data_IF_828349850774
#
_entry.id   IF_828349850774
#
_cell.length_a   1.000
_cell.length_b   1.000
_cell.length_c   1.000
_cell.angle_alpha   90.00
_cell.angle_beta   90.00
_cell.angle_gamma   90.00
#
_symmetry.space_group_name_H-M   'P 1'
#
loop_
_entity.id
_entity.type
_entity.pdbx_description
1 polymer ?
#
# COMPACT_ATOMS: atom_id res chain seq x y z
N UNK A 1 -8.24 -13.29 -25.54
CA UNK A 1 -6.98 -12.64 -25.68
C UNK A 1 -6.13 -12.62 -24.63
N UNK A 2 -4.95 -12.31 -24.54
CA UNK A 2 -3.66 -11.98 -23.04
C UNK A 2 -3.96 -10.67 -23.15
N UNK A 3 -4.11 -10.48 -21.62
CA UNK A 3 -4.18 -8.98 -20.65
C UNK A 3 -3.15 -8.09 -21.04
N UNK A 4 -3.14 -7.34 -21.87
CA UNK A 4 -2.36 -6.15 -21.46
C UNK A 4 -1.30 -6.02 -20.39
N UNK A 5 -0.16 -6.08 -20.13
CA UNK A 5 0.25 -6.25 -18.49
C UNK A 5 1.30 -4.75 -18.69
N UNK A 6 0.41 -4.30 -17.92
CA UNK A 6 1.52 -2.86 -17.25
C UNK A 6 2.20 -2.99 -16.06
N UNK A 7 3.87 -3.01 -16.05
CA UNK A 7 4.26 -3.39 -15.60
C UNK A 7 5.27 -2.18 -14.69
N UNK A 8 5.65 -2.38 -13.27
CA UNK A 8 6.28 -1.29 -12.83
C UNK A 8 8.00 -1.42 -13.25
N UNK A 9 8.39 -0.30 -13.41
CA UNK A 9 9.53 0.06 -14.08
C UNK A 9 10.06 -0.22 -13.71
N UNK A 10 10.87 -0.95 -12.95
CA UNK A 10 12.18 -1.21 -11.65
C UNK A 10 12.01 -2.26 -10.44
N UNK A 11 12.98 -2.19 -9.77
CA UNK A 11 12.75 -2.73 -8.41
C UNK A 11 11.91 -2.31 -7.69
N UNK A 12 10.81 -3.02 -7.02
CA UNK A 12 9.83 -2.77 -6.23
C UNK A 12 10.72 -2.47 -5.28
N UNK A 13 10.09 -1.83 -3.94
CA UNK A 13 10.46 -1.47 -2.69
C UNK A 13 10.85 -2.89 -2.11
N UNK A 14 11.86 -2.81 -1.25
CA UNK A 14 12.73 -4.28 -1.11
C UNK A 14 11.70 -5.01 0.55
N UNK A 15 10.86 -5.91 -0.50
CA UNK A 15 9.78 -6.88 0.34
C UNK A 15 9.19 -6.46 1.65
N UNK A 16 7.74 -6.19 1.16
CA UNK A 16 7.04 -7.13 2.29
C UNK A 16 7.61 -8.54 2.45
N UNK A 17 8.33 -8.59 3.72
CA UNK A 17 8.78 -9.93 3.72
C UNK A 17 8.48 -10.94 4.84
N UNK A 18 9.09 -11.80 5.84
CA UNK A 18 8.20 -12.31 6.68
C UNK A 18 7.94 -11.14 7.77
N UNK A 19 6.54 -11.45 7.93
CA UNK A 19 5.99 -10.59 8.90
C UNK A 19 6.70 -10.23 10.55
N UNK A 20 6.90 -9.11 10.87
CA UNK A 20 7.64 -8.68 12.05
C UNK A 20 6.95 -9.44 13.78
N UNK A 21 7.25 -9.44 14.40
CA UNK A 21 6.69 -10.11 15.42
C UNK A 21 6.46 -9.05 16.30
N UNK A 22 5.43 -8.58 16.91
CA UNK A 22 4.96 -7.37 17.46
C UNK A 22 3.70 -7.71 18.58
N UNK A 23 3.93 -7.39 19.82
CA UNK A 23 2.83 -7.45 20.72
C UNK A 23 2.35 -9.24 21.42
N UNK A 24 3.07 -10.05 20.50
CA UNK A 24 3.31 -11.73 20.75
C UNK A 24 1.86 -11.77 19.45
N UNK A 25 1.94 -11.22 18.85
CA UNK A 25 1.56 -11.46 16.97
C UNK A 25 1.99 -11.17 15.87
N UNK A 26 1.53 -11.63 14.91
CA UNK A 26 2.75 -10.76 13.67
C UNK A 26 1.65 -9.54 13.39
N UNK A 27 2.97 -8.55 12.76
CA UNK A 27 2.40 -6.82 11.93
C UNK A 27 1.76 -7.83 10.76
N UNK A 28 0.68 -6.95 10.44
CA UNK A 28 -0.35 -7.26 9.21
C UNK A 28 0.54 -6.73 7.97
N UNK A 29 -0.33 -7.26 6.94
CA UNK A 29 0.31 -6.69 5.79
C UNK A 29 -0.18 -5.08 5.63
N UNK A 30 -1.22 -4.72 5.95
CA UNK A 30 -1.60 -3.34 5.98
C UNK A 30 -0.20 -2.37 6.06
N UNK A 31 0.13 -2.64 7.50
CA UNK A 31 1.24 -1.64 8.32
C UNK A 31 2.03 -2.17 7.05
N UNK A 32 2.52 -3.43 6.73
CA UNK A 32 4.21 -3.62 6.53
C UNK A 32 4.17 -2.98 4.81
N UNK A 33 3.07 -2.95 4.06
CA UNK A 33 2.88 -2.51 3.02
C UNK A 33 3.10 -0.66 3.14
N UNK A 34 2.62 0.25 3.98
CA UNK A 34 2.60 1.06 4.45
C UNK A 34 3.92 1.63 4.25
N UNK A 35 4.64 0.69 5.52
CA UNK A 35 6.25 1.18 5.73
C UNK A 35 6.89 0.59 4.29
N UNK A 36 7.05 -0.44 3.67
CA UNK A 36 7.17 -0.14 2.91
C UNK A 36 7.54 0.97 1.42
N UNK A 37 6.01 1.69 1.05
CA UNK A 37 5.53 2.54 0.30
C UNK A 37 6.47 3.82 1.01
N UNK A 38 6.21 4.01 2.21
CA UNK A 38 6.68 5.36 3.04
C UNK A 38 8.29 5.52 3.25
N UNK A 39 8.76 4.33 3.54
CA UNK A 39 10.51 4.04 2.70
C UNK A 39 10.91 4.62 1.71
N UNK A 40 10.19 4.01 0.53
CA UNK A 40 10.94 4.29 -0.59
C UNK A 40 10.85 5.75 -0.92
N UNK A 41 9.82 6.07 -0.52
CA UNK A 41 9.81 8.34 -0.77
C UNK A 41 10.43 8.73 0.13
N UNK A 42 10.27 8.68 1.71
CA UNK A 42 11.45 8.87 2.36
C UNK A 42 13.10 8.94 2.01
N UNK A 43 13.53 7.78 1.28
CA UNK A 43 14.90 7.86 1.06
C UNK A 43 15.10 8.76 -0.40
N UNK A 44 14.16 9.00 -0.85
CA UNK A 44 14.41 9.89 -1.91
C UNK A 44 14.21 11.28 -1.74
N UNK A 45 13.51 11.30 -0.37
CA UNK A 45 13.72 13.07 -0.07
C UNK A 45 14.70 13.23 0.63
N UNK A 46 15.21 11.80 1.32
CA UNK A 46 16.28 12.50 2.30
C UNK A 46 15.86 12.41 3.72
N UNK A 47 14.77 12.16 3.51
CA UNK A 47 13.98 12.12 5.41
C UNK A 47 14.50 10.82 6.17
N UNK A 48 15.04 10.76 7.47
CA UNK A 48 15.25 9.61 7.80
C UNK A 48 13.98 9.08 8.66
N UNK A 49 14.02 7.61 8.47
CA UNK A 49 12.70 6.93 8.91
C UNK A 49 13.08 5.39 9.84
N UNK A 50 12.84 5.28 10.87
CA UNK A 50 13.17 3.66 11.06
C UNK A 50 13.15 2.91 10.26
N UNK A 51 13.45 1.82 11.07
CA UNK A 51 13.99 0.50 9.75
C UNK A 51 12.26 -0.20 9.44
N UNK A 52 12.17 -1.41 8.55
CA UNK A 52 11.00 -1.63 7.54
C UNK A 52 10.00 -2.03 8.86
N UNK A 53 10.37 -2.95 9.84
CA UNK A 53 9.68 -3.23 10.81
C UNK A 53 9.21 -2.24 11.88
N UNK A 54 10.24 -1.75 12.39
CA UNK A 54 9.82 -0.46 13.73
C UNK A 54 8.54 0.23 12.94
N UNK A 55 8.79 0.74 11.56
CA UNK A 55 8.53 1.40 11.20
C UNK A 55 7.02 1.05 11.30
N UNK A 56 6.59 -0.28 10.95
CA UNK A 56 5.92 -1.15 10.44
C UNK A 56 4.76 -1.11 11.76
N UNK A 57 5.54 -0.94 13.11
CA UNK A 57 4.97 -1.42 14.09
C UNK A 57 3.95 0.20 14.66
N UNK A 58 5.09 0.74 14.44
CA UNK A 58 4.28 2.31 14.14
C UNK A 58 3.44 2.88 13.38
N UNK A 59 3.24 2.45 12.78
CA UNK A 59 2.24 2.29 11.65
C UNK A 59 0.46 1.72 11.97
N UNK A 60 0.98 0.38 12.30
CA UNK A 60 0.04 -0.46 12.97
C UNK A 60 -0.51 0.21 14.01
N UNK A 61 0.10 1.01 14.93
CA UNK A 61 -0.63 1.30 16.26
C UNK A 61 -1.46 2.47 15.83
N UNK A 62 -1.13 3.03 14.84
CA UNK A 62 -1.14 4.57 14.02
C UNK A 62 -2.49 4.01 13.36
N UNK A 63 -2.56 3.03 12.35
CA UNK A 63 -4.02 2.73 11.54
C UNK A 63 -4.68 1.69 12.43
N UNK A 64 -4.50 1.66 13.84
CA UNK A 64 -5.76 1.11 14.95
C UNK A 64 -5.22 -0.22 14.72
N UNK A 65 -4.71 -0.85 14.59
CA UNK A 65 -4.44 -2.71 14.56
C UNK A 65 -5.24 -3.71 15.73
N UNK A 66 -5.76 -4.11 15.41
CA UNK A 66 -6.36 -4.96 16.07
C UNK A 66 -6.63 -6.87 16.15
N UNK A 67 -7.22 -6.94 17.23
CA UNK A 67 -6.68 -8.69 16.99
C UNK A 67 -7.85 -9.14 16.58
N UNK A 68 -7.28 -9.81 15.44
CA UNK A 68 -8.43 -11.08 14.98
C UNK A 68 -9.09 -12.29 16.42
N UNK A 69 -9.71 -13.04 16.19
CA UNK A 69 -10.43 -14.25 17.26
C UNK A 69 -9.30 -15.55 16.88
N UNK A 70 -8.12 -15.17 16.53
CA UNK A 70 -7.20 -16.05 16.95
C UNK A 70 -6.07 -16.11 18.01
N UNK A 71 -5.16 -16.70 18.52
CA UNK A 71 -4.17 -16.61 19.19
C UNK A 71 -3.42 -15.76 19.60
N UNK A 72 -3.09 -15.02 18.58
CA UNK A 72 -2.45 -13.89 18.09
C UNK A 72 -2.23 -12.76 18.11
N UNK A 73 -1.31 -11.65 18.47
CA UNK A 73 -1.91 -10.42 18.84
C UNK A 73 -2.34 -9.40 17.80
N UNK A 74 -1.73 -8.12 17.72
CA UNK A 74 -3.06 -7.31 16.84
C UNK A 74 -2.30 -7.94 15.39
N UNK A 75 -2.78 -7.77 14.31
CA UNK A 75 -2.64 -8.33 13.05
C UNK A 75 -3.69 -8.17 12.02
N UNK A 76 -4.55 -6.92 12.31
CA UNK A 76 -5.33 -6.84 11.03
C UNK A 76 -5.67 -4.63 11.06
N UNK A 77 -5.52 -4.48 10.48
CA UNK A 77 -6.01 -2.82 10.06
C UNK A 77 -7.70 -2.67 9.05
N UNK A 78 -8.15 -1.97 9.47
CA UNK A 78 -9.29 -2.04 8.80
C UNK A 78 -9.35 -0.93 7.47
N UNK A 79 -10.02 -1.40 6.85
CA UNK A 79 -9.34 -0.82 5.10
C UNK A 79 -9.25 0.61 5.17
N UNK A 80 -10.87 1.11 5.49
CA UNK A 80 -10.65 2.61 5.36
C UNK A 80 -9.53 3.30 7.04
N UNK A 81 -9.28 2.78 7.47
CA UNK A 81 -8.24 3.28 8.56
C UNK A 81 -6.55 3.50 8.02
N UNK A 82 -6.38 2.48 7.02
CA UNK A 82 -5.05 2.51 6.55
C UNK A 82 -5.09 4.17 6.22
N UNK A 83 -5.56 4.82 5.22
CA UNK A 83 -5.13 5.73 4.55
C UNK A 83 -4.96 7.17 5.94
N UNK A 84 -6.34 6.86 6.49
CA UNK A 84 -6.65 7.83 7.95
C UNK A 84 -5.20 7.83 8.75
N UNK A 85 -4.81 6.72 9.04
CA UNK A 85 -3.77 6.21 10.17
C UNK A 85 -2.41 6.60 9.50
N UNK A 86 -2.08 6.62 8.50
CA UNK A 86 -0.98 7.06 7.96
C UNK A 86 -0.76 8.39 7.49
N UNK A 87 -1.89 8.94 7.31
CA UNK A 87 -1.59 10.46 7.27
C UNK A 87 -1.53 10.90 8.57
N UNK A 88 -2.47 10.63 9.27
CA UNK A 88 -2.27 11.38 10.96
C UNK A 88 -0.40 10.83 11.26
N UNK A 89 -0.15 9.54 11.22
CA UNK A 89 1.65 9.06 11.72
C UNK A 89 2.57 10.28 10.63
N UNK A 90 1.97 10.64 9.60
CA UNK A 90 2.81 11.57 8.21
C UNK A 90 3.04 13.24 9.14
N UNK A 91 1.44 13.44 9.43
CA UNK A 91 1.39 14.83 10.22
C UNK A 91 1.95 15.12 11.62
N UNK A 92 1.51 13.82 12.10
CA UNK A 92 2.38 13.90 13.76
C UNK A 92 4.09 14.02 13.29
N UNK A 93 4.48 13.20 12.41
CA UNK A 93 6.07 13.01 12.11
C UNK A 93 6.55 14.44 11.62
N UNK A 94 5.50 15.51 11.14
CA UNK A 94 5.73 16.59 10.14
C UNK A 94 6.66 16.45 8.79
N UNK A 95 6.15 15.13 7.84
CA UNK A 95 6.58 15.05 7.17
C UNK A 95 6.39 15.28 5.80
N UNK A 96 7.18 16.08 5.05
CA UNK A 96 6.47 16.38 3.80
C UNK A 96 6.27 15.60 2.63
N UNK A 97 5.02 14.66 3.29
CA UNK A 97 4.59 13.70 2.53
C UNK A 97 3.03 13.19 2.58
N UNK A 98 2.02 13.45 1.61
CA UNK A 98 0.98 12.87 1.91
C UNK A 98 0.30 11.64 1.23
N UNK A 99 -0.26 10.71 2.12
CA UNK A 99 -0.93 9.07 1.64
C UNK A 99 -2.20 9.77 0.96
N UNK A 100 -2.46 9.07 -0.40
CA UNK A 100 -3.86 9.04 -1.14
C UNK A 100 -4.02 7.60 -1.45
N UNK A 101 -5.30 7.88 -1.61
CA UNK A 101 -5.66 6.64 -2.51
C UNK A 101 -7.08 6.66 -3.19
N UNK A 102 -7.80 5.69 -4.16
CA UNK A 102 -8.79 5.66 -4.61
C UNK A 102 -9.42 4.24 -4.09
N UNK A 103 -10.93 4.51 -4.13
CA UNK A 103 -11.35 2.81 -3.74
C UNK A 103 -12.20 2.47 -4.36
N UNK A 104 -12.55 1.54 -5.07
CA UNK A 104 -13.77 0.92 -5.80
C UNK A 104 -13.21 0.72 -7.03
N UNK A 105 -14.55 -0.54 -7.26
CA UNK A 105 -15.05 -1.65 -8.09
C UNK A 105 -15.44 -0.75 -9.86
N UNK A 106 -15.41 0.34 -9.60
CA UNK A 106 -15.84 0.93 -10.84
C UNK A 106 -15.39 2.44 -11.12
N UNK A 107 -14.29 2.73 -10.92
CA UNK A 107 -13.59 3.81 -11.52
C UNK A 107 -12.30 3.58 -12.63
N UNK A 108 -12.60 2.71 -13.52
CA UNK A 108 -11.53 2.28 -14.31
C UNK A 108 -10.43 3.23 -14.92
N UNK A 109 -11.40 4.01 -16.09
CA UNK A 109 -10.22 4.63 -16.86
C UNK A 109 -9.65 5.94 -16.06
N UNK A 110 -10.07 6.65 -15.12
CA UNK A 110 -9.54 7.41 -14.40
C UNK A 110 -8.35 7.02 -13.21
N UNK A 111 -8.57 5.63 -12.80
CA UNK A 111 -7.17 5.07 -12.59
C UNK A 111 -6.46 4.35 -13.30
N UNK A 112 -6.64 4.24 -14.05
CA UNK A 112 -5.88 3.40 -15.25
C UNK A 112 -4.98 4.15 -15.71
N UNK A 113 -5.42 5.65 -16.34
CA UNK A 113 -4.38 6.51 -16.27
C UNK A 113 -3.50 7.25 -15.92
N UNK A 114 -4.30 7.33 -14.14
CA UNK A 114 -3.36 7.57 -12.92
C UNK A 114 -1.94 6.50 -12.81
N UNK A 115 -2.49 5.64 -12.52
CA UNK A 115 -1.90 4.46 -12.64
C UNK A 115 -0.31 4.47 -13.52
N UNK A 116 -0.52 4.58 -14.64
CA UNK A 116 0.24 4.96 -16.25
C UNK A 116 0.86 6.36 -15.57
N UNK A 117 0.47 6.94 -14.88
CA UNK A 117 1.49 7.92 -14.65
C UNK A 117 2.36 7.72 -12.94
N UNK A 118 2.10 7.24 -12.26
CA UNK A 118 2.82 6.89 -11.48
C UNK A 118 3.78 5.49 -11.57
N UNK A 119 3.62 4.73 -12.83
CA UNK A 119 4.64 3.79 -12.79
C UNK A 119 5.27 4.58 -13.92
N UNK A 120 5.15 5.42 -14.47
CA UNK A 120 6.04 6.08 -15.58
C UNK A 120 6.96 7.03 -15.37
N UNK A 121 6.66 7.46 -13.86
CA UNK A 121 7.69 7.72 -12.89
C UNK A 121 8.49 7.52 -11.99
N UNK A 122 8.72 5.84 -12.35
CA UNK A 122 8.63 4.86 -11.29
C UNK A 122 8.43 5.01 -9.52
N UNK A 123 7.02 5.09 -9.38
CA UNK A 123 6.15 5.42 -8.09
C UNK A 123 5.38 4.54 -7.80
N UNK A 124 6.06 3.44 -6.71
CA UNK A 124 5.24 2.80 -6.42
C UNK A 124 3.83 2.83 -5.44
N UNK A 125 3.06 2.15 -5.58
CA UNK A 125 1.85 2.10 -5.48
C UNK A 125 0.66 0.40 -4.28
N UNK A 126 0.72 1.09 -4.02
CA UNK A 126 -0.20 -0.31 -2.87
C UNK A 126 -1.55 -0.68 -3.46
N UNK A 127 -1.90 -1.64 -3.96
CA UNK A 127 -2.73 -2.50 -4.56
C UNK A 127 -3.74 -3.12 -3.39
N UNK A 128 -4.68 -2.81 -2.96
CA UNK A 128 -5.75 -3.59 -2.12
C UNK A 128 -6.70 -4.57 -2.92
N UNK A 129 -6.69 -5.78 -2.50
CA UNK A 129 -7.28 -6.86 -2.88
C UNK A 129 -8.63 -6.85 -1.89
N UNK A 130 -9.73 -6.82 -1.72
CA UNK A 130 -11.14 -7.20 -1.03
C UNK A 130 -12.09 -8.38 -2.12
N UNK A 131 -11.73 -9.13 -1.09
CA UNK A 131 -13.31 -10.31 -1.17
C UNK A 131 -13.46 -10.92 -0.36
N UNK A 132 -14.23 -11.25 -0.22
CA UNK A 132 -15.14 -12.40 0.76
C UNK A 132 -14.50 -13.76 1.64
N UNK A 133 -13.14 -14.01 1.23
CA UNK A 133 -11.78 -14.58 1.34
C UNK A 133 -10.68 -14.28 1.67
N UNK A 134 -10.44 -13.14 0.96
CA UNK A 134 -9.12 -12.78 1.15
C UNK A 134 -9.03 -10.91 1.25
N UNK A 135 -8.18 -10.34 2.09
CA UNK A 135 -8.25 -8.64 2.29
C UNK A 135 -6.73 -8.99 2.53
N UNK A 136 -6.00 -8.28 1.16
CA UNK A 136 -4.34 -7.98 1.76
C UNK A 136 -3.94 -7.16 0.43
N UNK A 137 -3.55 -6.27 1.80
CA UNK A 137 -2.62 -5.09 0.74
C UNK A 137 -1.49 -5.77 0.63
N UNK A 138 -0.53 -5.17 -0.73
CA UNK A 138 0.62 -5.39 -1.57
C UNK A 138 1.29 -4.54 -2.45
N UNK A 139 2.51 -4.25 -2.66
CA UNK A 139 3.09 -3.51 -3.93
C UNK A 139 2.60 -3.74 -5.56
N UNK A 140 1.69 -3.07 -5.95
CA UNK A 140 1.36 -3.28 -7.46
C UNK A 140 2.26 -3.24 -8.32
N UNK A 141 2.44 -4.70 -8.85
CA UNK A 141 3.61 -4.88 -9.23
C UNK A 141 3.77 -4.36 -11.14
N UNK A 142 1.70 -5.40 -11.43
CA UNK A 142 1.71 -5.06 -12.57
C UNK A 142 0.18 -5.07 -12.50
N UNK A 143 -0.71 -4.53 -13.52
CA UNK A 143 -1.94 -4.15 -13.96
C UNK A 143 -2.29 -4.45 -15.51
N UNK A 144 -3.20 -4.83 -15.71
CA UNK A 144 -3.78 -4.62 -17.08
C UNK A 144 -4.90 -3.68 -17.73
N UNK A 145 -5.12 -3.09 -18.27
CA UNK A 145 -6.25 -2.17 -18.49
C UNK A 145 -7.45 -2.96 -18.69
N UNK A 146 -9.20 -2.62 -17.76
CA UNK A 146 -9.92 -3.45 -17.87
C UNK A 146 -10.87 -3.17 -17.11
N UNK A 147 -12.20 -3.64 -17.47
CA UNK A 147 -13.39 -3.54 -16.20
C UNK A 147 -13.06 -4.01 -15.03
N UNK A 148 -12.22 -5.12 -14.56
CA UNK A 148 -12.22 -5.84 -13.75
C UNK A 148 -10.52 -5.22 -13.37
N UNK A 149 -9.74 -4.26 -13.36
CA UNK A 149 -8.39 -4.07 -13.77
C UNK A 149 -7.50 -4.83 -12.78
N UNK A 150 -7.82 -6.00 -13.29
CA UNK A 150 -6.56 -7.03 -12.82
C UNK A 150 -5.39 -6.71 -12.81
N UNK A 151 -4.77 -7.57 -11.93
CA UNK A 151 -3.14 -6.93 -11.42
C UNK A 151 -2.33 -8.21 -10.51
N UNK A 152 -1.50 -8.00 -10.13
CA UNK A 152 -0.59 -8.78 -9.71
C UNK A 152 -0.14 -7.68 -8.13
N UNK A 153 -0.21 -8.68 -6.93
CA UNK A 153 0.78 -8.01 -5.83
C UNK A 153 1.52 -8.55 -5.29
N UNK A 154 3.04 -7.95 -5.20
CA UNK A 154 3.94 -8.57 -4.19
C UNK A 154 3.47 -8.32 -3.17
N UNK A 155 3.48 -9.80 -2.27
CA UNK A 155 2.74 -10.44 -0.94
C UNK A 155 3.93 -10.94 -0.16
N UNK A 156 4.38 -10.71 1.34
CA UNK A 156 5.09 -11.70 1.77
C UNK A 156 6.41 -12.22 0.91
N UNK A 157 7.02 -11.63 -0.15
CA UNK A 157 7.92 -11.94 -1.03
C UNK A 157 7.47 -12.92 -2.30
N UNK A 158 6.22 -12.92 -2.27
CA UNK A 158 5.36 -14.06 -3.16
C UNK A 158 4.33 -12.74 -4.27
N UNK A 159 4.19 -13.55 -5.25
CA UNK A 159 3.16 -13.14 -6.07
C UNK A 159 1.60 -13.35 -5.68
N UNK A 160 0.82 -12.47 -5.33
CA UNK A 160 -0.46 -12.96 -5.85
C UNK A 160 -1.55 -12.13 -7.02
N UNK A 161 -1.93 -12.99 -7.78
CA UNK A 161 -2.71 -12.88 -8.71
C UNK A 161 -4.07 -12.46 -8.68
N UNK A 162 -4.66 -11.43 -8.49
CA UNK A 162 -6.00 -10.98 -8.59
C UNK A 162 -7.06 -11.67 -9.66
N UNK A 163 -7.88 -12.40 -8.95
CA UNK A 163 -8.75 -13.27 -10.01
C UNK A 163 -9.48 -12.14 -10.75
N UNK A 164 -9.60 -12.15 -12.01
CA UNK A 164 -10.88 -11.22 -12.74
C UNK A 164 -12.07 -11.21 -12.63
N UNK A 165 -12.69 -11.29 -11.37
CA UNK A 165 -13.83 -11.15 -10.64
C UNK A 165 -13.63 -10.12 -9.69
N UNK A 166 -12.78 -10.12 -9.11
CA UNK A 166 -11.48 -9.10 -7.69
C UNK A 166 -11.47 -8.37 -8.06
N UNK A 167 -10.43 -7.87 -8.59
CA UNK A 167 -9.75 -6.84 -9.46
C UNK A 167 -8.81 -6.31 -8.16
N UNK A 168 -8.80 -5.07 -8.09
CA UNK A 168 -8.60 -4.02 -7.17
C UNK A 168 -9.25 -3.54 -6.80
N UNK A 169 -9.59 -3.80 -4.90
CA UNK A 169 -10.46 -3.13 -4.19
C UNK A 169 -10.13 -1.78 -3.76
N UNK A 170 -8.68 -1.37 -3.61
CA UNK A 170 -8.37 -0.34 -3.33
C UNK A 170 -7.15 -0.20 -4.32
N UNK A 171 -6.39 1.31 -4.59
CA UNK A 171 -5.22 1.52 -4.67
C UNK A 171 -4.73 3.03 -3.89
N UNK A 172 -3.82 2.78 -3.48
CA UNK A 172 -2.42 3.32 -2.27
C UNK A 172 -1.56 4.21 -2.75
N UNK A 173 -0.86 5.93 -2.84
CA UNK A 173 0.17 6.04 -3.25
C UNK A 173 0.69 7.63 -2.49
N UNK A 174 1.85 7.75 -2.26
CA UNK A 174 2.31 8.75 -1.32
C UNK A 174 2.35 9.79 -2.87
N UNK A 175 2.58 11.00 -2.19
CA UNK A 175 2.83 12.37 -3.10
C UNK A 175 3.92 13.28 -1.86
N UNK A 176 4.10 14.15 -2.34
CA UNK A 176 5.07 15.31 -1.91
C UNK A 176 3.76 16.52 -1.11
N UNK A 177 3.49 16.80 -0.02
CA UNK A 177 3.12 17.53 0.50
C UNK A 177 3.54 18.60 -0.09
N UNK A 178 2.73 18.99 -1.37
CA UNK A 178 3.43 20.42 -2.03
C UNK A 178 3.01 21.77 -0.77
N UNK A 179 4.29 22.54 -0.77
CA UNK A 179 4.18 23.63 0.20
C UNK A 179 3.55 24.62 -0.38
N UNK A 180 1.97 24.83 0.41
CA UNK A 180 1.43 25.51 0.30
C UNK A 180 2.34 26.90 0.06
N UNK A 181 2.71 27.43 -1.31
CA UNK A 181 3.27 28.69 -0.93
C UNK A 181 2.27 30.00 -0.93
N UNK A 182 2.32 30.37 0.49
CA UNK A 182 1.49 30.95 0.74
C UNK A 182 1.73 32.38 0.30
N UNK A 183 0.51 32.47 -1.03
CA UNK A 183 1.23 33.85 -1.37
C UNK A 183 -0.18 34.99 -0.97
#
# INVERSE_FOLDING_TARGET
>A
MTPDWRTFPGPLPQRDGNQAVWRGGLVGCGALSAACLLRHHATRLGVPLPDRDALAEQLAAAQGAFRLPLPQGPRATWPWAWLTGLNTYLDGQHLPLRARGRWGLHLHAPLTAHLDCLFSAGLPVIGFEFSAREQHYGLLSAYAPGPDLPARLHVDGSCLHLAPRTGLGGVFWIEAAGVSSAS
#
